data_IF_262551649071
#
_entry.id   IF_262551649071
#
_cell.length_a   1.000
_cell.length_b   1.000
_cell.length_c   1.000
_cell.angle_alpha   90.00
_cell.angle_beta   90.00
_cell.angle_gamma   90.00
#
_symmetry.space_group_name_H-M   'P 1'
#
loop_
_entity.id
_entity.type
_entity.pdbx_description
1 polymer ?
#
# COMPACT_ATOMS: atom_id res chain seq x y z
N UNK A 1 -30.22 2.92 -19.71
CA UNK A 1 -29.28 1.51 -20.29
C UNK A 1 -27.85 1.47 -20.64
N UNK A 2 -27.60 1.81 -21.44
CA UNK A 2 -26.02 2.45 -21.79
C UNK A 2 -25.11 2.39 -20.56
N UNK A 3 -25.11 4.02 -19.44
CA UNK A 3 -24.67 3.82 -18.34
C UNK A 3 -24.58 2.97 -17.54
N UNK A 4 -25.97 1.81 -16.70
CA UNK A 4 -25.87 0.86 -16.33
C UNK A 4 -24.87 -0.41 -16.66
N UNK A 5 -25.00 -0.44 -18.04
CA UNK A 5 -23.79 -1.63 -18.99
C UNK A 5 -22.52 -0.90 -18.52
N UNK A 6 -22.19 0.26 -18.54
CA UNK A 6 -20.88 0.49 -18.61
C UNK A 6 -20.51 0.42 -16.88
N UNK A 7 -21.19 0.75 -16.09
CA UNK A 7 -20.98 1.04 -14.52
C UNK A 7 -20.78 -0.76 -14.28
N UNK A 8 -21.24 -1.84 -14.54
CA UNK A 8 -21.64 -3.20 -14.46
C UNK A 8 -20.05 -3.58 -15.04
N UNK A 9 -20.25 -3.02 -16.40
CA UNK A 9 -18.58 -3.56 -16.93
C UNK A 9 -17.50 -3.07 -16.52
N UNK A 10 -17.49 -1.84 -15.95
CA UNK A 10 -16.05 -1.18 -15.10
C UNK A 10 -16.19 -2.11 -13.74
N UNK A 11 -17.35 -2.03 -13.17
CA UNK A 11 -16.83 -2.79 -11.80
C UNK A 11 -16.72 -4.14 -11.66
N UNK A 12 -17.40 -5.16 -12.90
CA UNK A 12 -16.84 -6.36 -13.29
C UNK A 12 -15.29 -6.54 -13.69
N UNK A 13 -14.68 -5.34 -14.22
CA UNK A 13 -13.36 -5.62 -14.39
C UNK A 13 -12.76 -5.08 -13.25
N UNK A 14 -13.04 -4.31 -12.42
CA UNK A 14 -12.18 -3.60 -11.47
C UNK A 14 -12.16 -4.96 -10.43
N UNK A 15 -13.38 -5.77 -10.31
CA UNK A 15 -13.63 -6.71 -9.35
C UNK A 15 -12.80 -7.96 -10.07
N UNK A 16 -12.79 -8.05 -11.16
CA UNK A 16 -11.87 -9.47 -11.71
C UNK A 16 -10.87 -8.90 -11.48
N UNK A 17 -9.82 -7.76 -11.56
CA UNK A 17 -8.77 -7.47 -11.40
C UNK A 17 -8.13 -7.14 -9.96
N UNK A 18 -9.41 -6.92 -8.84
CA UNK A 18 -9.11 -7.20 -7.47
C UNK A 18 -9.17 -8.95 -7.28
N UNK A 19 -9.72 -9.72 -7.82
CA UNK A 19 -9.92 -11.08 -7.70
C UNK A 19 -8.83 -11.58 -8.66
N UNK A 20 -7.89 -11.52 -9.46
CA UNK A 20 -6.99 -11.58 -9.97
C UNK A 20 -5.46 -11.23 -8.50
N UNK A 21 -5.47 -10.21 -8.47
CA UNK A 21 -4.41 -9.50 -7.59
C UNK A 21 -4.29 -10.00 -6.44
N UNK A 22 -5.43 -10.53 -5.75
CA UNK A 22 -5.53 -11.55 -4.53
C UNK A 22 -4.84 -12.71 -5.16
N UNK A 23 -5.45 -13.39 -6.01
CA UNK A 23 -5.07 -15.23 -6.31
C UNK A 23 -3.39 -14.42 -6.83
N UNK A 24 -2.87 -13.49 -7.80
CA UNK A 24 -1.52 -13.87 -7.51
C UNK A 24 -0.57 -13.55 -6.43
N UNK A 25 -1.17 -12.37 -5.82
CA UNK A 25 -0.08 -12.61 -4.56
C UNK A 25 -0.15 -13.71 -3.00
N UNK A 26 -1.40 -14.26 -3.27
CA UNK A 26 -1.26 -15.23 -2.13
C UNK A 26 -0.81 -15.98 -2.78
N UNK A 27 -1.53 -17.06 -4.39
CA UNK A 27 -0.62 -18.34 -5.16
C UNK A 27 0.43 -18.13 -5.33
N UNK A 28 1.35 -16.80 -5.25
CA UNK A 28 2.59 -16.82 -6.14
C UNK A 28 3.78 -15.99 -5.55
N UNK A 29 3.16 -15.30 -4.54
CA UNK A 29 3.83 -15.02 -3.33
C UNK A 29 3.65 -15.41 -1.76
N UNK A 30 2.87 -15.35 -1.12
CA UNK A 30 3.13 -15.54 0.20
C UNK A 30 2.49 -16.59 1.01
N UNK A 31 1.32 -17.46 0.04
CA UNK A 31 0.48 -18.14 0.59
C UNK A 31 -0.82 -18.19 1.13
N UNK A 32 -1.47 -19.05 1.28
CA UNK A 32 -3.20 -18.39 1.85
C UNK A 32 -2.70 -18.27 3.50
N UNK A 33 -3.20 -16.90 3.70
CA UNK A 33 -3.19 -16.12 4.65
C UNK A 33 -3.55 -17.12 5.93
N UNK A 34 -3.37 -17.09 7.15
CA UNK A 34 -3.64 -17.88 8.21
C UNK A 34 -5.44 -16.83 8.68
N UNK A 35 -5.97 -17.55 10.02
CA UNK A 35 -6.89 -17.32 10.85
C UNK A 35 -6.34 -15.95 11.17
N UNK A 36 -4.87 -16.04 11.97
CA UNK A 36 -4.69 -14.59 12.53
C UNK A 36 -3.95 -13.41 11.81
N UNK A 37 -4.09 -13.94 10.49
CA UNK A 37 -3.21 -12.59 9.49
C UNK A 37 -4.90 -11.87 8.95
N UNK A 38 -6.09 -12.72 9.32
CA UNK A 38 -7.23 -11.95 8.65
C UNK A 38 -7.77 -10.81 9.84
N UNK A 39 -7.35 -10.84 11.13
CA UNK A 39 -7.78 -9.94 12.24
C UNK A 39 -7.95 -8.02 11.74
N UNK A 40 -7.21 -7.69 10.99
CA UNK A 40 -7.23 -6.70 10.07
C UNK A 40 -8.52 -6.05 9.53
N UNK A 41 -9.15 -7.42 8.96
CA UNK A 41 -10.46 -7.04 7.75
C UNK A 41 -11.56 -7.29 8.57
N UNK A 42 -11.78 -5.46 8.65
CA UNK A 42 -13.25 -5.50 8.91
C UNK A 42 -14.22 -5.88 8.63
N UNK A 43 -14.32 -6.21 7.30
CA UNK A 43 -15.32 -6.56 6.59
C UNK A 43 -15.60 -7.99 6.60
N UNK A 44 -16.32 -8.87 6.95
CA UNK A 44 -16.70 -9.92 7.05
C UNK A 44 -17.10 -10.59 5.91
N UNK A 45 -17.53 -9.73 4.86
CA UNK A 45 -17.61 -10.02 3.13
C UNK A 45 -16.06 -10.14 2.82
N UNK A 46 -15.23 -9.38 2.92
CA UNK A 46 -14.02 -9.38 2.37
C UNK A 46 -13.22 -11.32 3.18
N UNK A 47 -13.43 -11.53 4.43
CA UNK A 47 -13.09 -12.44 5.41
C UNK A 47 -13.18 -13.62 4.27
N UNK A 48 -14.77 -13.98 4.31
CA UNK A 48 -15.31 -15.00 3.92
C UNK A 48 -14.72 -14.86 2.12
N UNK A 49 -14.49 -13.90 1.51
CA UNK A 49 -14.27 -14.21 0.39
C UNK A 49 -12.81 -14.86 0.10
N UNK A 50 -11.74 -14.10 1.33
CA UNK A 50 -10.53 -15.10 1.41
C UNK A 50 -10.55 -16.44 1.59
N UNK A 51 -11.70 -16.54 2.46
CA UNK A 51 -11.58 -17.96 2.96
C UNK A 51 -12.19 -18.89 1.86
N UNK A 52 -12.99 -18.55 1.27
CA UNK A 52 -13.08 -19.27 -0.43
C UNK A 52 -12.45 -19.43 -1.47
N UNK A 53 -11.17 -18.81 -1.33
CA UNK A 53 -10.45 -18.86 -2.12
C UNK A 53 -9.54 -20.47 -2.06
N UNK A 54 -8.95 -20.92 -2.98
CA UNK A 54 -8.16 -22.31 -2.82
C UNK A 54 -6.81 -22.23 -2.56
N UNK A 55 -6.12 -23.23 -1.21
CA UNK A 55 -5.69 -22.46 -0.50
C UNK A 55 -3.68 -23.31 -0.87
N UNK A 56 -3.18 -22.26 -0.62
CA UNK A 56 -1.71 -22.29 -1.09
C UNK A 56 -0.71 -22.39 -0.08
N UNK A 57 0.09 -23.41 -0.19
CA UNK A 57 1.09 -23.22 0.81
C UNK A 57 2.18 -22.40 0.53
N UNK A 58 2.59 -21.84 1.81
CA UNK A 58 3.93 -21.00 2.05
C UNK A 58 4.85 -21.39 1.51
N UNK A 59 5.73 -20.95 0.57
CA UNK A 59 7.18 -21.12 -0.31
C UNK A 59 7.57 -20.45 0.09
N UNK A 60 8.97 -20.65 0.54
CA UNK A 60 10.22 -19.97 1.00
C UNK A 60 10.58 -19.21 0.30
N UNK A 61 10.81 -18.07 0.41
CA UNK A 61 11.61 -16.81 -0.52
C UNK A 61 12.79 -17.46 -1.27
N UNK A 62 13.60 -17.80 -0.48
CA UNK A 62 14.55 -18.82 -1.50
C UNK A 62 14.40 -19.93 -2.05
N UNK A 63 13.11 -20.05 -2.51
CA UNK A 63 13.06 -21.06 -3.47
C UNK A 63 12.70 -20.24 -4.79
N UNK A 64 12.14 -18.94 -5.15
CA UNK A 64 11.15 -18.06 -5.63
C UNK A 64 12.61 -17.30 -6.10
N UNK A 65 13.72 -16.61 -5.30
CA UNK A 65 14.53 -16.10 -5.62
C UNK A 65 15.78 -16.30 -5.61
N UNK A 66 16.52 -17.82 -5.96
CA UNK A 66 17.69 -18.57 -5.73
C UNK A 66 18.84 -17.26 -5.60
N UNK A 67 18.95 -16.52 -6.80
CA UNK A 67 19.87 -15.93 -6.46
C UNK A 67 19.94 -14.38 -5.49
N UNK A 68 18.82 -14.34 -4.75
CA UNK A 68 19.18 -13.47 -3.73
C UNK A 68 20.02 -13.88 -2.44
N UNK A 69 20.20 -12.88 -1.46
CA UNK A 69 21.24 -12.90 -0.40
C UNK A 69 20.07 -13.28 0.77
N UNK A 70 20.33 -14.13 1.57
CA UNK A 70 19.56 -14.72 2.64
C UNK A 70 18.93 -13.16 3.23
N UNK A 71 20.12 -12.34 3.75
CA UNK A 71 20.03 -10.67 4.48
C UNK A 71 18.53 -10.24 3.19
N UNK A 72 18.73 -10.14 1.59
CA UNK A 72 17.77 -9.57 1.02
C UNK A 72 16.23 -10.04 1.32
N UNK A 73 16.48 -11.60 1.27
CA UNK A 73 15.51 -12.38 1.73
C UNK A 73 14.50 -11.93 2.71
N UNK A 74 15.31 -12.26 4.24
CA UNK A 74 14.86 -11.33 5.32
C UNK A 74 14.07 -10.35 5.49
N UNK A 75 14.80 -9.46 4.73
CA UNK A 75 14.10 -7.91 4.41
C UNK A 75 12.80 -8.48 3.82
N UNK A 76 12.48 -8.34 3.20
CA UNK A 76 11.80 -8.72 1.80
C UNK A 76 10.51 -9.51 2.65
N UNK A 77 10.71 -10.64 3.30
CA UNK A 77 9.86 -11.34 3.95
C UNK A 77 9.08 -10.70 5.13
N UNK A 78 10.16 -9.51 5.89
CA UNK A 78 9.29 -8.47 6.79
C UNK A 78 8.72 -7.60 6.14
N UNK A 79 8.54 -7.22 4.85
CA UNK A 79 7.70 -6.44 4.02
C UNK A 79 6.54 -6.78 3.60
N UNK A 80 6.28 -8.32 3.38
CA UNK A 80 5.47 -8.83 2.32
C UNK A 80 4.96 -9.55 3.34
N UNK A 81 4.05 -8.96 4.05
CA UNK A 81 3.25 -9.88 5.38
C UNK A 81 1.59 -9.35 4.89
N UNK A 82 1.08 -10.12 5.43
CA UNK A 82 -0.36 -10.15 5.13
C UNK A 82 -1.43 -8.71 5.81
N UNK A 83 -0.80 -8.94 7.38
CA UNK A 83 -1.25 -8.31 8.50
C UNK A 83 -0.30 -6.59 8.45
N UNK A 84 -1.21 -5.94 7.97
CA UNK A 84 -0.59 -4.44 7.77
C UNK A 84 0.30 -3.98 9.10
N UNK A 85 -0.14 -4.53 10.50
CA UNK A 85 0.20 -3.78 11.83
C UNK A 85 1.42 -4.62 12.29
N UNK A 86 1.84 -6.25 11.57
CA UNK A 86 2.75 -6.97 11.79
C UNK A 86 3.88 -6.81 10.39
N UNK A 87 4.01 -5.81 9.48
CA UNK A 87 4.68 -5.10 8.42
C UNK A 87 6.31 -4.37 9.65
N UNK A 88 7.14 -4.24 8.94
CA UNK A 88 8.06 -3.59 9.58
C UNK A 88 8.12 -2.31 8.88
N UNK A 89 8.39 -1.55 10.26
CA UNK A 89 8.31 -0.27 10.06
C UNK A 89 9.32 0.17 9.32
N UNK A 90 9.55 2.02 8.78
CA UNK A 90 10.68 2.15 8.04
C UNK A 90 11.95 2.46 8.83
N UNK A 91 11.64 2.83 10.10
CA UNK A 91 12.91 2.99 11.42
C UNK A 91 13.28 1.37 11.09
N UNK A 92 13.20 0.26 11.52
CA UNK A 92 13.63 -1.02 11.58
C UNK A 92 13.87 -1.28 10.11
N UNK A 93 13.54 -0.97 9.31
CA UNK A 93 13.81 -1.95 7.71
C UNK A 93 15.42 -1.02 7.40
N UNK A 94 15.27 0.43 7.34
CA UNK A 94 16.39 0.89 7.56
C UNK A 94 17.88 0.80 8.34
N UNK A 95 17.52 0.00 9.17
CA UNK A 95 18.01 -0.31 10.60
C UNK A 95 18.49 -2.32 10.28
N UNK A 96 17.98 -2.47 8.67
CA UNK A 96 18.14 -3.78 8.99
C UNK A 96 19.56 -4.28 8.22
N UNK A 97 20.04 -5.32 8.68
CA UNK A 97 21.52 -5.20 8.29
C UNK A 97 21.84 -5.49 6.50
N UNK A 98 20.74 -5.73 5.70
CA UNK A 98 20.69 -5.11 4.33
C UNK A 98 21.18 -3.96 3.84
N UNK A 99 20.56 -3.11 4.50
CA UNK A 99 20.71 -1.30 4.53
C UNK A 99 21.95 -0.60 5.02
N UNK A 100 22.14 -1.58 5.78
CA UNK A 100 23.38 -1.04 6.61
C UNK A 100 24.82 -0.02 6.05
N UNK A 101 25.07 -1.02 4.83
CA UNK A 101 25.97 -0.36 3.93
C UNK A 101 25.94 1.56 3.72
N UNK A 102 24.19 1.81 3.15
CA UNK A 102 23.71 2.87 2.71
C UNK A 102 22.56 3.88 3.58
N UNK A 103 22.69 3.03 5.27
CA UNK A 103 22.28 3.40 5.98
C UNK A 103 23.18 4.84 6.76
N UNK A 104 22.34 6.05 6.36
CA UNK A 104 22.70 7.18 7.02
C UNK A 104 22.42 8.37 7.82
N UNK A 105 22.15 8.05 9.34
CA UNK A 105 21.56 8.55 10.09
C UNK A 105 21.29 10.17 9.96
N UNK A 106 22.06 10.84 9.82
CA UNK A 106 22.46 12.20 9.17
C UNK A 106 21.98 12.77 7.90
N UNK A 107 21.65 11.78 6.84
CA UNK A 107 21.05 12.16 5.75
C UNK A 107 19.37 11.76 5.70
N UNK A 108 18.70 10.76 6.91
CA UNK A 108 17.47 10.71 6.64
C UNK A 108 16.90 11.69 7.90
N UNK A 109 16.55 12.75 7.52
CA UNK A 109 15.95 13.88 8.76
C UNK A 109 14.24 13.31 8.21
N UNK A 110 13.28 13.06 9.60
CA UNK A 110 11.87 12.62 9.89
C UNK A 110 11.28 14.08 10.06
N UNK A 111 10.17 14.53 9.61
CA UNK A 111 9.44 15.56 8.76
C UNK A 111 9.08 15.69 11.11
N UNK A 112 9.08 16.80 10.86
CA UNK A 112 8.82 17.55 12.47
C UNK A 112 7.39 17.64 13.02
N UNK A 113 6.76 17.93 11.42
CA UNK A 113 5.34 18.11 12.17
C UNK A 113 4.62 16.84 10.93
N UNK A 114 3.70 16.26 10.92
CA UNK A 114 2.57 15.47 10.58
C UNK A 114 1.58 16.72 9.45
N UNK A 115 1.93 15.68 8.33
CA UNK A 115 1.76 16.33 7.40
C UNK A 115 -0.21 16.62 6.93
N UNK A 116 -0.96 17.19 7.08
CA UNK A 116 -2.56 18.07 7.55
C UNK A 116 -3.38 17.72 6.07
N UNK A 117 -4.20 16.46 6.50
CA UNK A 117 -5.07 16.51 5.18
C UNK A 117 -6.69 16.60 5.02
N UNK A 118 -6.56 17.98 5.90
CA UNK A 118 -7.32 18.99 6.15
C UNK A 118 -8.80 19.11 4.90
N UNK A 119 -8.19 19.61 3.77
CA UNK A 119 -8.37 19.92 2.62
C UNK A 119 -9.19 18.52 1.74
N UNK A 120 -8.91 17.27 2.20
CA UNK A 120 -9.58 15.96 1.67
C UNK A 120 -11.50 15.81 2.72
N UNK A 121 -11.26 16.49 3.76
CA UNK A 121 -12.23 16.65 4.48
C UNK A 121 -13.63 17.29 3.90
N UNK A 122 -12.99 18.30 3.17
CA UNK A 122 -14.08 19.51 2.67
C UNK A 122 -14.79 18.72 1.87
N UNK A 123 -16.10 18.75 1.58
CA UNK A 123 -16.76 19.02 -0.05
C UNK A 123 -16.60 19.85 -0.71
N UNK A 124 -15.17 20.27 -1.50
CA UNK A 124 -15.15 21.06 -2.30
C UNK A 124 -15.43 20.80 -3.55
N UNK A 125 -16.31 22.59 -4.03
CA UNK A 125 -16.79 22.49 -5.35
C UNK A 125 -15.39 23.27 -6.33
N UNK A 126 -15.45 22.60 -7.54
CA UNK A 126 -13.89 22.36 -8.49
C UNK A 126 -13.82 23.99 -8.71
N UNK A 127 -14.88 25.37 -8.22
CA UNK A 127 -14.16 26.83 -7.85
C UNK A 127 -13.36 26.45 -6.85
N UNK A 128 -14.00 25.87 -5.66
CA UNK A 128 -13.15 26.26 -4.23
C UNK A 128 -11.50 25.40 -4.73
N UNK A 129 -11.38 23.88 -5.32
CA UNK A 129 -9.98 23.62 -5.20
C UNK A 129 -9.17 24.65 -6.28
N UNK A 130 -9.92 25.65 -7.69
CA UNK A 130 -8.99 26.69 -8.48
C UNK A 130 -8.37 27.67 -7.11
N UNK A 131 -9.26 27.95 -6.28
CA UNK A 131 -9.54 29.15 -5.17
C UNK A 131 -7.76 28.64 -4.64
N UNK A 132 -7.85 27.25 -4.29
CA UNK A 132 -7.23 26.84 -3.05
C UNK A 132 -5.57 26.76 -4.06
N UNK A 133 -6.02 26.18 -4.91
CA UNK A 133 -4.28 26.05 -6.22
C UNK A 133 -4.01 27.41 -6.35
N UNK A 134 -4.86 28.39 -6.24
CA UNK A 134 -4.13 29.63 -6.98
C UNK A 134 -3.51 30.34 -5.50
N UNK A 135 -4.24 30.41 -4.52
CA UNK A 135 -3.80 30.78 -3.17
C UNK A 135 -2.86 30.04 -2.58
N UNK A 136 -2.35 28.84 -2.89
CA UNK A 136 -1.00 28.08 -2.62
C UNK A 136 0.11 28.66 -3.57
N UNK A 137 0.11 28.67 -5.13
CA UNK A 137 0.84 28.78 -6.25
C UNK A 137 1.44 30.54 -5.69
N UNK A 138 0.22 31.09 -5.37
CA UNK A 138 0.73 32.64 -4.67
C UNK A 138 1.67 32.76 -3.32
N UNK A 139 1.18 31.92 -2.44
CA UNK A 139 1.73 31.64 -1.48
C UNK A 139 3.72 30.92 -1.78
N UNK A 140 3.93 30.14 -2.94
CA UNK A 140 4.95 29.92 -3.03
C UNK A 140 5.87 30.75 -4.27
N UNK A 141 5.36 31.99 -4.35
CA UNK A 141 5.77 32.92 -5.45
C UNK A 141 5.37 34.33 -4.80
N UNK A 142 6.40 34.65 -3.91
CA UNK A 142 5.54 35.65 -3.14
C UNK A 142 6.16 37.13 -3.79
N UNK A 143 6.75 36.76 -4.89
CA UNK A 143 7.39 38.57 -5.92
C UNK A 143 6.24 38.59 -6.77
N UNK A 144 5.21 37.52 -7.11
CA UNK A 144 4.10 38.33 -8.26
C UNK A 144 2.99 38.53 -7.73
N UNK A 145 3.00 38.78 -6.27
CA UNK A 145 2.06 39.38 -5.77
C UNK A 145 2.08 41.02 -5.82
N UNK A 146 0.91 41.41 -6.99
CA UNK A 146 0.05 42.41 -7.24
C UNK A 146 -0.22 43.25 -6.75
#
# INVERSE_FOLDING_TARGET
MFILYQLSFTFLTYWFQLQLQLEITIEALLGSPEESDLGFLGSENARKYVERLPYFPKQPFSEKFPNATPIAIDLVERMLVFDPDKRITVDEALNHPYLVSLHEINEEPTCPSPFYFDFEQSSLSEDDIKELIWTESLNFNPEEKI
#
